data_IF_998072711655
#
_entry.id   IF_998072711655
#
_cell.length_a   1.000
_cell.length_b   1.000
_cell.length_c   1.000
_cell.angle_alpha   90.00
_cell.angle_beta   90.00
_cell.angle_gamma   90.00
#
_symmetry.space_group_name_H-M   'P 1'
#
loop_
_entity.id
_entity.type
_entity.pdbx_description
1 polymer ?
#
# COMPACT_ATOMS: atom_id res chain seq x y z
N UNK A 1 -4.67 8.78 -13.86
CA UNK A 1 -4.66 7.83 -13.23
C UNK A 1 -5.80 6.91 -12.76
N UNK A 2 -5.68 5.57 -12.89
CA UNK A 2 -6.90 4.67 -13.29
C UNK A 2 -6.23 3.88 -11.75
N UNK A 3 -7.32 2.63 -10.69
CA UNK A 3 -6.42 1.97 -10.30
C UNK A 3 -7.50 0.34 -11.15
N UNK A 4 -6.30 -0.53 -10.92
CA UNK A 4 -6.25 -1.60 -11.34
C UNK A 4 -6.80 -2.89 -10.64
N UNK A 5 -7.47 -3.60 -10.34
CA UNK A 5 -7.32 -4.46 -8.98
C UNK A 5 -7.20 -5.97 -9.49
N UNK A 6 -6.61 -6.86 -9.48
CA UNK A 6 -6.08 -8.08 -10.01
C UNK A 6 -5.31 -9.12 -8.56
N UNK A 7 -4.57 -10.18 -9.34
CA UNK A 7 -3.79 -11.43 -8.77
C UNK A 7 -2.12 -10.64 -8.24
N UNK A 8 -1.82 -10.92 -7.39
CA UNK A 8 -0.46 -10.83 -6.36
C UNK A 8 0.71 -10.56 -8.08
N UNK A 9 0.49 -11.74 -8.98
CA UNK A 9 1.07 -11.81 -10.21
C UNK A 9 1.07 -11.11 -11.27
N UNK A 10 -0.10 -10.61 -11.52
CA UNK A 10 -0.55 -9.28 -12.49
C UNK A 10 -0.21 -8.33 -11.96
N UNK A 11 -0.06 -7.75 -10.19
CA UNK A 11 0.22 -6.72 -10.07
C UNK A 11 1.78 -6.38 -10.25
N UNK A 12 3.10 -7.86 -9.56
CA UNK A 12 3.65 -7.83 -9.83
C UNK A 12 4.85 -7.69 -11.27
N UNK A 13 3.98 -8.07 -12.28
CA UNK A 13 4.45 -7.43 -13.61
C UNK A 13 3.77 -6.37 -13.99
N UNK A 14 3.15 -5.85 -13.85
CA UNK A 14 2.67 -4.29 -13.59
C UNK A 14 3.71 -3.58 -13.16
N UNK A 15 4.76 -3.63 -12.22
CA UNK A 15 5.38 -2.76 -11.34
C UNK A 15 6.83 -2.69 -11.89
N UNK A 16 7.21 -4.02 -12.50
CA UNK A 16 8.06 -4.38 -13.56
C UNK A 16 9.12 -4.71 -12.99
N UNK A 17 10.22 -5.99 -13.57
CA UNK A 17 10.92 -6.71 -12.88
C UNK A 17 11.73 -5.99 -12.17
N UNK A 18 12.53 -4.38 -12.24
CA UNK A 18 13.87 -4.01 -11.93
C UNK A 18 13.03 -2.49 -10.63
N UNK A 19 11.66 -2.43 -10.64
CA UNK A 19 11.43 -1.86 -9.36
C UNK A 19 11.54 -2.61 -8.23
N UNK A 20 12.58 -1.43 -6.83
CA UNK A 20 12.21 -1.91 -5.89
C UNK A 20 10.98 -2.17 -4.93
N UNK A 21 9.79 -1.82 -5.44
CA UNK A 21 8.81 -2.33 -4.61
C UNK A 21 8.47 -3.54 -4.74
N UNK A 22 8.84 -4.50 -5.98
CA UNK A 22 8.32 -5.59 -6.09
C UNK A 22 8.88 -6.50 -5.18
N UNK A 23 10.14 -6.15 -4.44
CA UNK A 23 10.05 -7.19 -2.83
C UNK A 23 8.93 -7.05 -1.98
N UNK A 24 8.70 -5.50 -1.43
CA UNK A 24 8.11 -4.84 -0.44
C UNK A 24 6.85 -5.20 -0.71
N UNK A 25 6.31 -5.30 -1.91
CA UNK A 25 4.68 -5.97 -2.56
C UNK A 25 4.85 -7.64 -1.99
N UNK A 26 5.34 -8.66 -2.19
CA UNK A 26 5.89 -9.64 -1.84
C UNK A 26 5.64 -9.84 -0.35
N UNK A 27 6.06 -9.76 0.76
CA UNK A 27 6.69 -9.65 2.34
C UNK A 27 5.55 -8.87 2.54
N UNK A 28 4.60 -7.53 2.09
CA UNK A 28 3.87 -7.24 2.52
C UNK A 28 2.43 -8.24 2.54
N UNK A 29 2.50 -8.47 1.18
CA UNK A 29 1.29 -9.68 1.10
C UNK A 29 0.91 -10.95 1.68
N UNK A 30 2.46 -11.28 2.16
CA UNK A 30 2.70 -12.73 3.57
C UNK A 30 2.34 -12.31 4.60
N UNK A 31 2.43 -11.16 4.92
CA UNK A 31 2.50 -10.75 6.18
C UNK A 31 1.28 -10.34 6.06
N UNK A 32 0.36 -9.65 5.84
CA UNK A 32 -1.12 -9.34 5.75
C UNK A 32 -1.97 -10.94 5.20
N UNK A 33 -1.82 -11.63 4.59
CA UNK A 33 -2.24 -12.90 4.37
C UNK A 33 -2.12 -14.14 5.56
N UNK A 34 -0.54 -14.27 5.84
CA UNK A 34 -0.39 -15.29 6.87
C UNK A 34 -0.39 -14.99 8.11
N UNK A 35 0.62 -13.75 8.52
CA UNK A 35 0.90 -13.40 9.92
C UNK A 35 -0.64 -12.67 10.42
N UNK A 36 -0.81 -11.82 9.89
CA UNK A 36 -2.00 -11.01 10.21
C UNK A 36 -3.02 -11.58 9.79
N UNK A 37 -3.46 -12.72 8.86
CA UNK A 37 -4.83 -12.97 8.58
C UNK A 37 -5.85 -12.24 8.00
N UNK A 38 -5.62 -11.18 6.93
CA UNK A 38 -6.21 -10.77 6.66
C UNK A 38 -6.78 -11.43 5.50
N UNK A 39 -7.97 -10.88 5.26
CA UNK A 39 -9.51 -11.78 4.08
C UNK A 39 -9.50 -10.69 2.89
N UNK A 40 -9.78 -11.13 1.86
CA UNK A 40 -10.60 -10.67 0.59
C UNK A 40 -9.34 -10.05 -0.09
N UNK A 41 -7.67 -10.10 0.44
CA UNK A 41 -6.52 -9.65 -0.24
C UNK A 41 -6.92 -9.82 -1.92
N UNK A 42 -6.78 -8.48 -2.54
CA UNK A 42 -6.74 -8.03 -3.88
C UNK A 42 -5.38 -7.09 -3.66
N UNK A 43 -4.65 -7.70 -4.80
CA UNK A 43 -3.11 -6.81 -5.44
C UNK A 43 -3.76 -5.54 -6.42
N UNK A 44 -3.60 -4.72 -6.29
CA UNK A 44 -3.86 -3.61 -7.52
C UNK A 44 -2.28 -2.68 -7.63
N UNK A 45 -2.89 -1.92 -8.39
CA UNK A 45 -1.59 -0.88 -9.51
C UNK A 45 -2.67 0.51 -9.48
N UNK A 46 -1.66 1.76 -9.01
CA UNK A 46 -1.70 2.90 -9.30
C UNK A 46 -0.79 3.54 -10.80
N UNK A 47 -1.31 4.04 -11.75
CA UNK A 47 -0.79 4.49 -12.85
C UNK A 47 -1.70 4.53 -14.07
N UNK A 48 -1.45 5.29 -15.00
CA UNK A 48 -1.70 5.02 -16.27
C UNK A 48 -1.30 3.99 -17.15
N UNK A 49 -2.03 3.53 -18.46
CA UNK A 49 -0.90 2.45 -18.91
C UNK A 49 0.17 2.72 -19.78
N UNK A 50 0.17 4.44 -19.53
CA UNK A 50 1.75 4.65 -20.25
C UNK A 50 2.78 4.88 -19.15
N UNK A 51 2.74 4.93 -18.02
CA UNK A 51 3.44 4.89 -16.93
C UNK A 51 4.67 4.24 -16.92
N UNK A 52 5.42 4.48 -16.80
CA UNK A 52 6.91 2.78 -16.79
C UNK A 52 6.95 2.31 -16.13
N UNK A 53 6.64 3.27 -14.81
CA UNK A 53 6.69 2.86 -13.46
C UNK A 53 5.00 2.82 -12.68
N UNK A 54 4.20 1.60 -12.32
CA UNK A 54 3.18 1.74 -11.70
C UNK A 54 3.41 1.63 -10.11
N UNK A 55 2.57 1.52 -9.48
CA UNK A 55 2.50 1.59 -7.53
C UNK A 55 1.82 0.91 -7.62
N UNK A 56 2.27 -0.51 -6.99
CA UNK A 56 1.62 -1.69 -6.41
C UNK A 56 0.90 -1.03 -4.93
N UNK A 57 -0.31 -1.71 -4.72
CA UNK A 57 -1.12 -1.72 -3.60
C UNK A 57 -2.35 -3.13 -3.47
N UNK A 58 -2.12 -2.93 -2.14
CA UNK A 58 -2.99 -4.29 -1.18
C UNK A 58 -4.25 -3.73 -0.64
N UNK A 59 -5.25 -4.52 -1.58
CA UNK A 59 -6.81 -4.05 -0.73
C UNK A 59 -7.17 -5.24 0.00
N UNK A 60 -7.07 -5.15 1.26
CA UNK A 60 -8.01 -6.34 1.87
C UNK A 60 -8.68 -5.81 3.80
N UNK A 61 -9.15 -7.10 3.90
CA UNK A 61 -9.88 -6.48 5.34
C UNK A 61 -8.99 -7.65 6.46
N UNK A 62 -8.77 -6.41 7.34
CA UNK A 62 -8.30 -6.81 9.16
C UNK A 62 -9.16 -7.90 9.72
N UNK A 63 -8.41 -9.02 10.56
CA UNK A 63 -9.60 -10.15 11.73
C UNK A 63 -10.48 -9.18 12.04
N UNK A 64 -10.16 -8.12 12.87
CA UNK A 64 -10.96 -7.35 13.88
C UNK A 64 -11.43 -5.93 12.94
N UNK A 65 -11.80 -6.08 11.85
CA UNK A 65 -12.92 -5.67 11.08
C UNK A 65 -13.65 -5.28 9.93
N UNK A 66 -14.49 -4.54 10.28
CA UNK A 66 -15.40 -4.84 8.70
C UNK A 66 -15.00 -4.36 7.08
N UNK A 67 -14.21 -3.21 7.78
CA UNK A 67 -13.83 -2.24 6.67
C UNK A 67 -12.25 -2.55 6.29
N UNK A 68 -12.58 -2.85 4.91
CA UNK A 68 -11.31 -2.64 4.10
C UNK A 68 -10.37 -1.39 4.06
N UNK A 69 -8.79 -1.95 4.29
CA UNK A 69 -7.61 -0.98 4.18
C UNK A 69 -7.18 -1.35 2.79
N UNK A 70 -6.96 -0.09 2.60
CA UNK A 70 -5.67 -0.45 0.88
C UNK A 70 -4.32 -0.06 1.63
N UNK A 71 -3.41 -0.41 1.00
CA UNK A 71 -1.89 -0.69 1.94
C UNK A 71 -1.06 -0.30 0.91
N UNK A 72 -0.29 0.04 0.59
CA UNK A 72 0.80 0.31 0.19
C UNK A 72 2.28 0.56 0.80
N UNK A 73 2.71 -0.84 0.01
CA UNK A 73 3.83 -1.48 0.05
C UNK A 73 5.66 -0.92 -0.44
N UNK A 74 6.33 -0.82 0.30
CA UNK A 74 7.42 0.25 0.12
C UNK A 74 8.60 -0.59 0.46
N UNK A 75 10.08 -0.35 -0.23
CA UNK A 75 11.19 -1.04 0.45
C UNK A 75 11.47 0.56 1.10
N UNK A 76 12.82 0.42 2.41
CA UNK A 76 12.85 1.21 2.97
C UNK A 76 13.83 1.79 2.16
N UNK A 77 14.50 1.71 1.02
CA UNK A 77 15.37 2.54 0.36
C UNK A 77 14.93 2.65 -1.22
N UNK A 78 13.36 2.41 -1.02
CA UNK A 78 12.71 3.07 -2.51
C UNK A 78 12.42 4.56 -2.32
N UNK A 79 13.30 5.35 -3.16
CA UNK A 79 13.15 6.92 -3.40
C UNK A 79 11.52 7.08 -3.21
N UNK A 80 11.09 7.93 -2.73
CA UNK A 80 9.34 8.57 -2.83
C UNK A 80 9.38 10.29 -2.50
N UNK A 81 8.77 10.91 -3.16
CA UNK A 81 8.22 12.18 -2.69
C UNK A 81 6.99 12.44 -2.16
N UNK A 82 6.90 13.41 -2.20
CA UNK A 82 5.58 14.10 -1.46
C UNK A 82 4.69 13.76 -2.51
N UNK A 83 4.99 14.43 -3.94
CA UNK A 83 3.83 14.26 -4.93
C UNK A 83 3.59 12.82 -5.43
N UNK A 84 4.47 11.67 -5.11
CA UNK A 84 4.21 10.58 -5.57
C UNK A 84 2.81 10.10 -4.86
N UNK A 85 3.26 10.22 -3.23
CA UNK A 85 1.92 9.80 -2.36
C UNK A 85 0.83 10.86 -2.23
N UNK A 86 0.86 12.10 -2.84
CA UNK A 86 -0.45 12.89 -2.97
C UNK A 86 -0.94 12.36 -4.16
N UNK A 87 -0.45 11.61 -5.33
CA UNK A 87 -0.57 11.07 -6.08
C UNK A 87 -1.65 9.92 -5.97
N UNK A 88 -0.98 8.83 -5.58
CA UNK A 88 -1.34 7.68 -4.79
C UNK A 88 -2.55 7.45 -4.06
N UNK A 89 -2.58 9.09 -2.73
CA UNK A 89 -3.86 9.08 -2.27
C UNK A 89 -5.15 9.64 -3.23
N UNK A 90 -4.61 10.34 -3.78
CA UNK A 90 -5.74 11.22 -4.63
C UNK A 90 -6.49 10.03 -5.88
N UNK A 91 -5.94 9.10 -6.38
CA UNK A 91 -6.32 7.85 -7.11
C UNK A 91 -6.95 6.71 -6.83
N UNK A 92 -6.35 6.19 -5.21
CA UNK A 92 -7.13 5.53 -4.67
C UNK A 92 -9.02 5.51 -4.19
N UNK A 93 -9.55 7.29 -4.50
CA UNK A 93 -10.90 7.11 -4.08
C UNK A 93 -11.21 6.47 -2.63
N UNK A 94 -9.88 6.76 -2.03
CA UNK A 94 -10.48 6.62 -0.30
C UNK A 94 -11.81 7.35 0.38
N UNK A 95 -12.55 6.44 0.87
CA UNK A 95 -13.73 7.19 1.52
C UNK A 95 -13.35 8.10 2.27
N UNK A 96 -14.35 9.19 3.00
CA UNK A 96 -13.77 10.22 3.80
C UNK A 96 -13.96 9.64 5.39
N UNK A 97 -12.28 10.08 5.90
CA UNK A 97 -12.19 9.59 6.82
C UNK A 97 -11.04 8.45 7.04
N UNK A 98 -10.87 7.30 5.65
CA UNK A 98 -9.80 6.29 5.54
C UNK A 98 -8.58 6.79 5.81
N UNK A 99 -7.63 5.82 5.64
CA UNK A 99 -6.36 6.19 5.97
C UNK A 99 -5.71 5.21 4.78
N UNK A 100 -4.33 5.67 3.93
CA UNK A 100 -3.65 4.56 3.40
C UNK A 100 -2.59 4.22 4.24
N UNK A 101 -2.75 2.75 4.66
CA UNK A 101 -1.28 2.17 5.56
C UNK A 101 -0.23 1.92 4.26
N UNK A 102 0.73 3.17 5.16
CA UNK A 102 2.22 2.80 4.38
C UNK A 102 2.77 1.47 4.85
N UNK A 103 3.46 0.33 4.29
CA UNK A 103 3.78 -0.53 4.67
C UNK A 103 5.24 -0.59 4.30
N UNK A 104 6.44 -0.12 5.25
CA UNK A 104 8.06 -0.06 4.62
C UNK A 104 8.76 -1.20 4.93
N UNK A 105 9.04 -2.02 4.48
CA UNK A 105 9.77 -3.36 4.18
C UNK A 105 11.13 -3.05 4.56
N UNK A 106 11.91 -3.29 5.96
CA UNK A 106 12.93 -3.57 5.73
C UNK A 106 13.92 -4.79 4.94
N UNK A 107 15.41 -4.23 4.81
CA UNK A 107 16.64 -5.73 4.30
C UNK A 107 16.56 -6.70 5.24
N UNK A 108 16.07 -6.48 6.45
CA UNK A 108 15.86 -7.90 7.18
C UNK A 108 14.38 -8.15 7.11
N UNK A 109 13.60 -7.77 6.30
CA UNK A 109 12.24 -8.40 6.24
C UNK A 109 11.35 -7.88 7.15
N UNK A 110 11.79 -7.43 7.99
CA UNK A 110 10.66 -6.44 8.80
C UNK A 110 9.27 -5.87 8.56
N UNK A 111 8.40 -5.15 8.98
CA UNK A 111 7.48 -4.44 8.62
C UNK A 111 6.97 -3.71 9.60
N UNK A 112 6.98 -2.22 8.72
CA UNK A 112 6.34 -1.07 9.85
C UNK A 112 5.26 -0.81 9.16
N UNK A 113 3.84 -0.43 9.55
CA UNK A 113 2.87 0.20 9.33
C UNK A 113 2.63 1.50 9.55
N UNK A 114 2.25 2.58 8.66
CA UNK A 114 1.80 4.23 9.09
C UNK A 114 0.92 4.10 8.28
N UNK A 115 -0.34 4.79 9.42
CA UNK A 115 -1.66 5.61 8.60
C UNK A 115 -0.77 6.96 7.72
N UNK A 116 -1.09 7.42 6.48
CA UNK A 116 -1.31 8.04 5.76
C UNK A 116 -2.78 8.76 5.66
N UNK A 117 -3.13 9.65 6.24
CA UNK A 117 -4.16 10.51 5.46
C UNK A 117 -4.20 11.74 5.14
N UNK A 118 -5.02 12.07 4.18
CA UNK A 118 -5.45 13.33 3.18
C UNK A 118 -5.92 14.66 4.26
N UNK A 119 -4.71 15.59 4.70
CA UNK A 119 -5.38 16.74 5.28
C UNK A 119 -3.86 16.65 7.04
N UNK A 120 -4.88 17.70 7.55
CA UNK A 120 -4.13 17.91 9.26
C UNK A 120 -4.47 16.67 9.81
N UNK A 121 -3.06 15.64 10.00
CA UNK A 121 -3.49 14.85 11.34
C UNK A 121 -3.30 15.56 12.62
N UNK A 122 -4.86 15.72 13.39
CA UNK A 122 -4.45 16.20 14.66
C UNK A 122 -3.41 14.88 15.46
N UNK A 123 -2.40 15.17 16.54
CA UNK A 123 -1.51 14.23 17.29
C UNK A 123 -2.91 13.73 18.56
N UNK A 124 -2.47 12.29 18.28
CA UNK A 124 -3.24 11.77 19.49
C UNK A 124 -2.72 12.05 20.58
N UNK A 125 -3.99 12.22 21.26
CA UNK A 125 -3.30 12.61 22.99
C UNK A 125 -3.01 11.80 23.80
N UNK A 126 -1.62 11.89 24.22
CA UNK A 126 -0.87 10.55 25.01
C UNK A 126 -1.69 10.38 26.18
N UNK A 127 -1.98 9.14 26.65
CA UNK A 127 -3.10 9.08 27.82
C UNK A 127 -2.02 9.25 29.06
N UNK A 128 -2.48 9.64 30.44
CA UNK A 128 -1.86 10.06 31.26
C UNK A 128 -1.60 8.76 31.94
#
# INVERSE_FOLDING_TARGET
>A
MSTTDGTLHEALSAVGRGSSQAGALVHAWRDLSAAQRWTHLVAGTVGGPEDAVRQATITGRPPDSTVARVVYPMALNQPTTFETLYHLLRALDLPKGATLLLAIVGNDSSIVYYDLAQGIVSPKEVPE
#
